data_IF_928693100170
#
_entry.id   IF_928693100170
#
_cell.length_a   1.000
_cell.length_b   1.000
_cell.length_c   1.000
_cell.angle_alpha   90.00
_cell.angle_beta   90.00
_cell.angle_gamma   90.00
#
_symmetry.space_group_name_H-M   'P 1'
#
loop_
_entity.id
_entity.type
_entity.pdbx_description
1 polymer ?
#
# COMPACT_ATOMS: atom_id res chain seq x y z
N UNK A 1 -2.84 -12.78 23.09
CA UNK A 1 -2.91 -11.65 23.46
C UNK A 1 -3.98 -11.14 21.71
N UNK A 2 -5.23 -10.96 21.82
CA UNK A 2 -6.13 -10.81 20.48
C UNK A 2 -5.44 -9.25 20.22
N UNK A 3 -4.30 -9.12 19.30
CA UNK A 3 -4.21 -8.02 18.76
C UNK A 3 -5.75 -7.40 18.54
N UNK A 4 -6.27 -6.14 18.40
CA UNK A 4 -6.95 -5.54 17.53
C UNK A 4 -6.66 -5.41 16.57
N UNK A 5 -7.65 -5.95 15.39
CA UNK A 5 -7.76 -6.01 13.87
C UNK A 5 -7.35 -4.58 13.44
N UNK A 6 -6.05 -5.02 12.89
CA UNK A 6 -5.71 -3.70 12.25
C UNK A 6 -6.83 -3.24 10.86
N UNK A 7 -6.78 -1.82 11.07
CA UNK A 7 -7.69 -0.89 9.84
C UNK A 7 -6.90 -1.82 8.64
N UNK A 8 -7.65 -1.76 7.21
CA UNK A 8 -7.50 -2.52 6.29
C UNK A 8 -7.79 -0.91 5.27
N UNK A 9 -6.60 -0.63 4.36
CA UNK A 9 -6.45 1.08 3.44
C UNK A 9 -6.86 -0.02 2.07
N UNK A 10 -7.91 1.25 1.42
CA UNK A 10 -7.93 0.78 0.45
C UNK A 10 -7.60 2.22 -0.42
N UNK A 11 -6.66 2.55 -1.72
CA UNK A 11 -6.80 3.93 -2.32
C UNK A 11 -6.78 3.56 -3.92
N UNK A 12 -7.38 4.74 -4.40
CA UNK A 12 -6.81 4.87 -6.04
C UNK A 12 -5.86 4.14 -6.56
N UNK A 13 -4.79 4.76 -5.84
CA UNK A 13 -3.34 4.74 -6.13
C UNK A 13 -2.23 3.99 -5.03
N UNK A 14 -1.58 3.01 -5.26
CA UNK A 14 -0.64 2.63 -4.27
C UNK A 14 0.96 2.67 -5.04
N UNK A 15 1.92 3.53 -4.64
CA UNK A 15 2.96 3.72 -5.10
C UNK A 15 3.99 2.92 -3.95
N UNK A 16 5.16 2.22 -4.69
CA UNK A 16 6.20 1.36 -4.12
C UNK A 16 7.04 1.58 -4.74
N UNK A 17 8.45 1.95 -4.69
CA UNK A 17 9.53 1.88 -4.49
C UNK A 17 9.43 2.42 -6.54
N UNK A 18 9.41 2.47 -7.35
CA UNK A 18 9.29 2.80 -9.15
C UNK A 18 7.84 2.35 -9.26
N UNK A 19 7.16 1.81 -8.76
CA UNK A 19 6.00 1.20 -9.26
C UNK A 19 4.83 1.66 -8.69
N UNK A 20 3.54 1.80 -9.64
CA UNK A 20 2.50 2.26 -9.12
C UNK A 20 1.28 1.03 -9.68
N UNK A 21 0.13 1.31 -8.66
CA UNK A 21 -0.84 0.30 -9.29
C UNK A 21 -2.32 0.76 -8.27
N UNK A 22 -3.35 0.22 -8.80
CA UNK A 22 -4.39 1.20 -9.02
C UNK A 22 -5.65 -0.16 -8.37
N UNK A 23 -6.48 0.79 -7.50
CA UNK A 23 -7.53 0.82 -6.85
C UNK A 23 -6.83 -1.32 -6.03
N UNK A 24 -6.18 -0.87 -4.73
CA UNK A 24 -4.99 -2.04 -4.59
C UNK A 24 -5.70 -2.05 -2.98
N UNK A 25 -6.25 -2.87 -2.17
CA UNK A 25 -6.28 -3.24 -0.93
C UNK A 25 -5.00 -3.53 -0.14
N UNK A 26 -4.72 -2.72 1.06
CA UNK A 26 -3.36 -2.93 1.90
C UNK A 26 -3.91 -3.12 3.07
N UNK A 27 -2.86 -4.47 3.90
CA UNK A 27 -3.58 -4.88 5.25
C UNK A 27 -2.32 -5.01 5.32
N UNK A 28 -1.74 -4.51 6.94
CA UNK A 28 -0.65 -4.94 7.75
C UNK A 28 -0.70 -6.49 8.55
N UNK A 29 -0.16 -7.05 7.65
CA UNK A 29 0.06 -8.23 8.75
C UNK A 29 0.67 -8.53 10.15
N UNK A 30 1.91 -7.67 9.74
CA UNK A 30 2.47 -7.34 10.95
C UNK A 30 3.25 -5.91 10.93
N UNK A 31 4.10 -5.75 11.57
CA UNK A 31 4.67 -4.49 11.86
C UNK A 31 5.83 -3.85 10.83
N UNK A 32 5.34 -3.41 9.93
CA UNK A 32 6.38 -3.14 8.77
C UNK A 32 6.51 -4.02 7.40
N UNK A 33 5.31 -5.19 7.60
CA UNK A 33 4.82 -6.06 7.06
C UNK A 33 3.18 -5.39 6.10
N UNK A 34 3.19 -6.01 4.82
CA UNK A 34 2.03 -5.65 4.18
C UNK A 34 1.43 -6.86 3.01
N UNK A 35 0.32 -7.02 3.33
CA UNK A 35 -0.33 -8.14 2.05
C UNK A 35 -0.95 -6.85 1.09
N UNK A 36 -0.68 -7.20 -0.04
CA UNK A 36 -1.67 -6.44 -1.21
C UNK A 36 -2.67 -7.20 -1.91
N UNK A 37 -3.93 -7.00 -2.01
CA UNK A 37 -5.12 -7.74 -2.49
C UNK A 37 -6.11 -6.46 -3.84
N UNK A 38 -6.61 -7.06 -4.89
CA UNK A 38 -7.26 -6.04 -5.51
C UNK A 38 -8.49 -5.71 -4.51
N UNK A 39 -8.63 -4.37 -4.54
CA UNK A 39 -9.55 -3.71 -4.39
C UNK A 39 -10.89 -4.15 -4.77
N UNK A 40 -12.16 -4.80 -4.59
CA UNK A 40 -13.27 -5.27 -5.02
C UNK A 40 -14.61 -4.73 -4.70
N UNK A 41 -14.32 -3.76 -3.30
CA UNK A 41 -15.75 -3.35 -2.67
C UNK A 41 -14.95 -3.00 -0.77
N UNK A 42 -16.03 -2.16 -0.47
CA UNK A 42 -15.41 -1.83 0.93
C UNK A 42 -16.20 -3.36 1.57
N UNK A 43 -15.20 -3.80 2.43
CA UNK A 43 -15.48 -4.49 3.44
C UNK A 43 -15.39 -4.10 5.30
N UNK A 44 -15.25 -4.85 5.70
CA UNK A 44 -15.33 -4.76 7.68
C UNK A 44 -13.71 -4.44 7.42
N UNK A 45 -13.79 -3.01 8.02
CA UNK A 45 -12.75 -2.01 8.38
C UNK A 45 -12.01 -1.64 7.37
N UNK A 46 -12.34 -1.38 6.14
CA UNK A 46 -11.59 -0.96 4.98
C UNK A 46 -11.54 0.69 5.32
N UNK A 47 -10.68 1.29 5.44
CA UNK A 47 -10.60 2.79 5.07
C UNK A 47 -10.57 2.96 3.60
N UNK A 48 -11.44 3.25 2.74
CA UNK A 48 -11.33 4.04 1.17
C UNK A 48 -10.89 5.61 1.75
N UNK A 49 -9.26 5.52 0.87
CA UNK A 49 -8.88 6.99 0.94
C UNK A 49 -8.48 7.53 -0.35
N UNK A 50 -9.00 8.57 -0.87
CA UNK A 50 -9.21 9.44 -1.98
C UNK A 50 -7.41 10.13 -2.23
N UNK A 51 -6.89 9.41 -3.36
CA UNK A 51 -5.74 9.69 -3.32
C UNK A 51 -4.41 8.41 -3.29
N UNK A 52 -3.23 8.81 -3.26
CA UNK A 52 -2.43 7.78 -3.15
C UNK A 52 -1.83 7.69 -2.01
N UNK A 53 -1.60 6.34 -1.85
CA UNK A 53 -1.40 5.37 -0.72
C UNK A 53 0.62 5.41 -0.79
N UNK A 54 1.98 5.80 -0.29
CA UNK A 54 2.85 5.12 -0.53
C UNK A 54 3.48 4.77 0.51
N UNK A 55 4.09 3.21 -0.20
CA UNK A 55 4.52 2.39 0.83
C UNK A 55 6.19 2.69 0.69
N UNK A 56 6.30 3.02 1.60
CA UNK A 56 8.19 3.34 1.85
C UNK A 56 9.38 2.65 2.66
N UNK A 57 10.50 2.08 2.27
CA UNK A 57 11.37 1.01 2.58
C UNK A 57 12.33 1.88 2.77
N UNK A 58 13.38 1.65 3.46
CA UNK A 58 14.87 2.25 3.75
C UNK A 58 15.86 1.84 2.91
N UNK A 59 15.01 0.17 2.14
CA UNK A 59 15.80 -0.48 0.75
C UNK A 59 15.45 -0.28 -0.36
N UNK A 60 14.13 0.07 -0.30
CA UNK A 60 13.50 0.41 -1.66
C UNK A 60 12.55 2.09 -1.50
N UNK A 61 13.27 2.91 -1.58
CA UNK A 61 13.27 4.43 -1.77
C UNK A 61 12.20 4.51 -2.96
N UNK A 62 11.51 5.68 -3.35
CA UNK A 62 10.60 5.49 -4.23
C UNK A 62 11.19 6.07 -5.10
N UNK A 63 11.06 6.12 -6.45
CA UNK A 63 11.64 6.44 -7.69
C UNK A 63 11.56 7.93 -8.38
N UNK A 64 12.50 8.75 -8.32
CA UNK A 64 12.41 9.80 -8.53
C UNK A 64 11.76 10.08 -10.03
N UNK A 65 11.72 9.16 -10.52
CA UNK A 65 11.04 9.42 -12.35
C UNK A 65 9.25 9.13 -12.01
N UNK A 66 9.07 8.93 -13.44
CA UNK A 66 7.61 8.91 -13.60
C UNK A 66 7.77 7.14 -13.67
N UNK A 67 6.86 6.90 -12.40
CA UNK A 67 6.34 5.48 -11.88
C UNK A 67 5.73 4.80 -12.80
N UNK A 68 6.17 3.43 -13.10
CA UNK A 68 5.78 2.20 -13.64
C UNK A 68 4.62 1.64 -13.24
N UNK A 69 3.56 1.59 -14.32
CA UNK A 69 2.17 0.71 -14.43
C UNK A 69 2.63 -0.76 -13.91
N UNK A 70 2.41 -1.26 -12.69
CA UNK A 70 2.50 -2.21 -12.03
C UNK A 70 1.67 -3.57 -12.83
N UNK A 71 1.93 -4.76 -14.00
CA UNK A 71 1.51 -5.60 -14.41
C UNK A 71 0.64 -6.52 -13.96
N UNK A 72 0.94 -6.70 -12.43
CA UNK A 72 0.34 -7.28 -11.62
C UNK A 72 0.23 -7.09 -9.93
N UNK A 73 -0.70 -7.22 -9.30
CA UNK A 73 -0.31 -7.23 -7.69
C UNK A 73 0.51 -8.34 -7.37
N UNK A 74 1.10 -9.33 -7.97
CA UNK A 74 1.76 -10.50 -7.31
C UNK A 74 3.19 -9.63 -7.52
N UNK A 75 3.67 -9.17 -8.65
CA UNK A 75 5.11 -8.38 -8.89
C UNK A 75 5.34 -7.55 -7.83
N UNK A 76 4.21 -6.14 -7.60
CA UNK A 76 4.04 -5.89 -6.19
C UNK A 76 3.96 -6.30 -5.11
N UNK A 77 3.84 -7.30 -4.72
CA UNK A 77 3.84 -8.17 -3.39
C UNK A 77 5.52 -8.57 -3.47
N UNK A 78 6.18 -8.97 -4.51
CA UNK A 78 6.83 -10.12 -4.53
C UNK A 78 8.41 -9.00 -4.26
N UNK A 79 8.12 -7.62 -4.41
CA UNK A 79 8.96 -6.02 -4.37
C UNK A 79 8.69 -6.11 -3.15
N UNK A 80 7.93 -5.79 -2.26
CA UNK A 80 7.27 -5.80 -0.74
C UNK A 80 8.25 -6.44 0.15
N UNK A 81 7.95 -8.38 -0.64
CA UNK A 81 8.55 -9.45 0.20
C UNK A 81 10.04 -9.18 0.06
N UNK A 82 10.41 -8.34 -1.10
CA UNK A 82 12.38 -8.23 -1.51
C UNK A 82 12.85 -7.59 -0.51
N UNK A 83 11.77 -6.73 0.53
CA UNK A 83 12.83 -5.34 1.17
C UNK A 83 12.18 -5.42 2.66
N UNK A 84 12.49 -4.91 3.66
CA UNK A 84 11.90 -4.95 4.91
C UNK A 84 11.79 -3.26 5.37
N UNK A 85 11.06 -3.10 6.50
CA UNK A 85 10.73 -2.47 7.09
C UNK A 85 9.92 -0.81 6.09
N UNK A 86 9.21 -1.36 5.84
CA UNK A 86 7.69 -1.02 5.23
C UNK A 86 6.97 0.33 6.08
N UNK A 87 7.15 1.18 5.26
CA UNK A 87 6.17 2.50 6.08
C UNK A 87 5.19 3.02 5.53
N UNK A 88 3.56 2.60 5.81
CA UNK A 88 2.64 3.31 5.12
C UNK A 88 2.36 4.77 5.25
N UNK A 89 2.95 5.35 4.22
CA UNK A 89 2.31 6.92 4.10
C UNK A 89 0.91 6.86 3.71
N UNK A 90 -0.28 7.41 4.62
CA UNK A 90 -1.66 7.71 4.16
C UNK A 90 -1.75 9.22 3.18
N UNK A 91 -2.56 9.49 2.13
CA UNK A 91 -2.41 10.21 1.58
C UNK A 91 -2.53 11.94 2.31
N UNK A 92 -2.47 12.88 2.61
CA UNK A 92 -2.82 13.90 3.55
C UNK A 92 -4.02 13.81 3.44
N UNK A 93 -4.94 14.19 4.39
CA UNK A 93 -6.38 14.62 4.12
C UNK A 93 -6.28 16.03 4.25
N UNK A 94 -5.85 16.42 3.19
CA UNK A 94 -5.99 18.35 2.95
C UNK A 94 -7.96 18.24 2.94
N UNK A 95 -8.59 18.05 4.12
CA UNK A 95 -9.48 18.52 4.43
C UNK A 95 -9.99 19.88 3.74
N UNK A 96 -10.51 19.69 2.80
CA UNK A 96 -10.95 21.19 1.68
C UNK A 96 -12.57 21.09 2.19
#
# INVERSE_FOLDING_TARGET
MSLAPRPRYASHHLRLGRWVAHSVLIEEHSPGSFILAPFVGEGERTIFLSGTIHLISPTCPLSEGAPLEAESLTLLQQELNSHTGWTLQLPSDDGR
#
